data_IF_138166508064
#
_entry.id   IF_138166508064
#
_cell.length_a   1.000
_cell.length_b   1.000
_cell.length_c   1.000
_cell.angle_alpha   90.00
_cell.angle_beta   90.00
_cell.angle_gamma   90.00
#
_symmetry.space_group_name_H-M   'P 1'
#
loop_
_entity.id
_entity.type
_entity.pdbx_description
1 polymer ?
#
# COMPACT_ATOMS: atom_id res chain seq x y z
N UNK A 1 3.34 27.14 -3.27
CA UNK A 1 3.10 25.98 -4.23
C UNK A 1 4.38 24.75 -3.93
N UNK A 2 4.34 24.35 -3.00
CA UNK A 2 5.55 22.85 -2.80
C UNK A 2 5.22 22.13 -1.72
N UNK A 3 4.13 21.62 -1.14
CA UNK A 3 3.28 21.07 -0.32
C UNK A 3 2.80 19.93 -1.02
N UNK A 4 1.68 20.43 -2.44
CA UNK A 4 1.03 19.67 -2.91
C UNK A 4 1.55 18.57 -3.87
N UNK A 5 3.03 18.99 -4.40
CA UNK A 5 3.33 18.00 -5.20
C UNK A 5 4.40 17.17 -4.67
N UNK A 6 4.94 17.69 -3.27
CA UNK A 6 5.67 16.42 -2.41
C UNK A 6 4.46 15.23 -2.24
N UNK A 7 3.92 15.72 -1.56
CA UNK A 7 2.27 14.92 -1.20
C UNK A 7 1.76 13.67 -2.37
N UNK A 8 1.57 14.70 -3.64
CA UNK A 8 1.31 13.87 -5.01
C UNK A 8 2.42 12.81 -4.92
N UNK A 9 3.93 12.87 -5.13
CA UNK A 9 5.38 12.19 -5.34
C UNK A 9 5.13 11.10 -3.91
N UNK A 10 4.91 11.43 -2.86
CA UNK A 10 5.55 10.69 -1.44
C UNK A 10 4.12 9.71 -1.95
N UNK A 11 2.61 9.42 -2.44
CA UNK A 11 1.49 9.22 -2.68
C UNK A 11 2.02 7.91 -3.49
N UNK A 12 2.48 8.59 -4.68
CA UNK A 12 3.54 7.49 -5.68
C UNK A 12 3.76 6.85 -5.32
N UNK A 13 5.26 6.93 -4.29
CA UNK A 13 5.79 5.94 -3.67
C UNK A 13 5.38 4.85 -3.02
N UNK A 14 4.53 5.19 -2.35
CA UNK A 14 3.67 3.74 -1.95
C UNK A 14 3.42 2.90 -2.96
N UNK A 15 2.57 3.55 -3.80
CA UNK A 15 2.03 2.46 -4.92
C UNK A 15 3.27 2.07 -5.53
N UNK A 16 4.14 2.45 -5.64
CA UNK A 16 5.57 1.55 -6.23
C UNK A 16 5.93 0.85 -5.62
N UNK A 17 5.85 1.21 -4.37
CA UNK A 17 6.53 0.57 -3.12
C UNK A 17 5.99 -0.69 -2.92
N UNK A 18 4.50 -0.41 -2.94
CA UNK A 18 3.31 -2.10 -2.73
C UNK A 18 3.45 -2.86 -4.39
N UNK A 19 3.38 -2.43 -4.99
CA UNK A 19 3.53 -2.95 -6.55
C UNK A 19 5.09 -3.44 -6.71
N UNK A 20 6.05 -2.98 -6.25
CA UNK A 20 7.27 -3.90 -5.57
C UNK A 20 7.33 -5.15 -5.05
N UNK A 21 6.96 -5.08 -3.34
CA UNK A 21 6.71 -5.83 -2.82
C UNK A 21 5.48 -6.84 -3.87
N UNK A 22 4.20 -6.76 -4.38
CA UNK A 22 3.62 -7.65 -5.51
C UNK A 22 4.59 -8.71 -6.15
N UNK A 23 5.72 -8.39 -6.60
CA UNK A 23 6.38 -8.73 -7.57
C UNK A 23 7.67 -9.61 -6.91
N UNK A 24 7.84 -9.43 -5.64
CA UNK A 24 9.12 -9.45 -4.74
C UNK A 24 8.33 -11.03 -3.79
N UNK A 25 8.39 -12.09 -3.67
CA UNK A 25 7.79 -12.87 -3.12
C UNK A 25 7.96 -12.83 -1.24
N UNK A 26 9.53 -12.45 -1.47
CA UNK A 26 10.01 -12.18 0.53
C UNK A 26 9.91 -10.76 0.95
N UNK A 27 10.08 -9.61 -0.02
CA UNK A 27 9.33 -8.54 0.26
C UNK A 27 7.66 -8.22 0.70
N UNK A 28 7.19 -8.77 -0.18
CA UNK A 28 5.48 -9.17 0.13
C UNK A 28 5.61 -10.19 1.52
N UNK A 29 5.73 -11.23 1.97
CA UNK A 29 5.67 -11.98 3.14
C UNK A 29 6.50 -10.77 4.37
N UNK A 30 7.21 -10.25 4.50
CA UNK A 30 7.73 -9.06 5.39
C UNK A 30 7.03 -8.26 5.17
N UNK A 31 6.13 -7.42 4.33
CA UNK A 31 4.93 -6.51 4.18
C UNK A 31 3.85 -6.86 4.87
N UNK A 32 3.63 -8.28 4.87
CA UNK A 32 2.17 -8.56 5.19
C UNK A 32 2.23 -8.97 6.84
N UNK A 33 3.30 -9.88 6.98
CA UNK A 33 3.79 -9.34 8.53
C UNK A 33 3.82 -8.15 9.09
N UNK A 34 4.31 -7.32 8.72
CA UNK A 34 4.36 -5.55 9.21
C UNK A 34 2.84 -5.25 9.48
N UNK A 35 2.24 -5.02 8.23
CA UNK A 35 0.71 -4.87 8.13
C UNK A 35 -0.02 -5.73 9.44
N UNK A 36 0.01 -7.06 9.38
CA UNK A 36 -0.65 -7.61 10.63
C UNK A 36 -0.25 -7.54 11.97
N UNK A 37 0.67 -7.25 12.01
CA UNK A 37 1.30 -6.23 13.12
C UNK A 37 0.83 -5.23 13.52
N UNK A 38 0.40 -4.64 12.01
CA UNK A 38 0.08 -2.79 12.50
C UNK A 38 1.28 -1.84 12.55
N UNK A 39 2.44 -2.66 12.44
CA UNK A 39 4.12 -1.91 12.66
C UNK A 39 4.43 -0.85 10.84
N UNK A 40 4.06 0.23 11.34
CA UNK A 40 4.51 0.91 10.05
C UNK A 40 5.72 1.69 10.22
N UNK A 41 6.06 1.43 11.06
CA UNK A 41 7.80 1.92 11.16
C UNK A 41 8.69 0.79 10.22
N UNK A 42 7.93 -0.43 10.69
CA UNK A 42 8.67 -1.42 9.76
C UNK A 42 8.40 -1.46 8.14
N UNK A 43 7.33 -1.19 7.84
CA UNK A 43 7.00 -0.55 6.10
C UNK A 43 7.54 0.03 5.98
N UNK A 44 7.63 1.48 6.86
CA UNK A 44 8.48 2.77 6.25
C UNK A 44 9.96 2.28 5.85
N UNK A 45 10.32 1.45 7.01
CA UNK A 45 12.13 1.30 6.65
C UNK A 45 11.91 -0.17 5.61
N UNK A 46 11.13 -1.10 5.56
CA UNK A 46 11.67 -1.69 3.80
C UNK A 46 11.48 -0.98 3.12
N UNK A 47 10.44 0.05 2.86
CA UNK A 47 10.32 0.87 1.53
C UNK A 47 12.13 1.66 1.56
N UNK A 48 12.29 2.68 2.61
CA UNK A 48 13.84 3.28 2.45
C UNK A 48 14.77 2.02 1.94
N UNK A 49 14.79 0.93 2.70
CA UNK A 49 15.88 -0.05 2.34
C UNK A 49 15.72 -0.59 0.44
N UNK A 50 14.82 0.25 -0.14
CA UNK A 50 13.88 -0.32 -1.33
C UNK A 50 14.06 0.72 -2.18
N UNK A 51 14.23 2.06 -2.20
CA UNK A 51 14.49 3.25 -2.34
C UNK A 51 13.70 4.41 -2.31
N UNK A 52 12.23 3.56 -1.74
CA UNK A 52 11.13 4.61 -1.50
C UNK A 52 11.36 5.60 -0.31
N UNK A 53 10.72 6.92 -0.09
CA UNK A 53 11.08 7.63 0.81
C UNK A 53 9.62 8.28 0.85
N UNK A 54 8.55 7.49 1.61
CA UNK A 54 7.40 8.06 2.54
C UNK A 54 7.49 8.51 3.48
N UNK A 55 6.70 9.50 4.05
CA UNK A 55 5.63 9.73 5.54
C UNK A 55 4.79 8.79 5.75
N UNK A 56 4.73 8.32 7.30
CA UNK A 56 3.32 7.48 7.50
C UNK A 56 2.27 7.72 7.20
N UNK A 57 1.72 9.45 7.11
CA UNK A 57 0.62 9.97 6.23
C UNK A 57 0.42 9.74 4.78
N UNK A 58 1.73 9.39 3.92
CA UNK A 58 1.10 9.25 2.95
C UNK A 58 1.10 7.80 2.82
N UNK A 59 1.94 7.08 3.49
CA UNK A 59 1.14 5.18 3.76
C UNK A 59 -0.11 5.33 4.21
N UNK A 60 -0.31 5.58 4.88
CA UNK A 60 -1.76 5.79 5.61
C UNK A 60 -2.71 6.37 4.64
N UNK A 61 -2.79 7.73 3.68
CA UNK A 61 -3.40 7.55 2.25
C UNK A 61 -3.04 6.58 1.27
N UNK A 62 -2.12 6.52 0.80
CA UNK A 62 -1.93 5.63 -0.18
C UNK A 62 -2.50 3.98 0.22
N UNK A 63 -2.40 3.45 1.46
CA UNK A 63 -3.56 2.27 1.86
C UNK A 63 -4.78 2.75 1.84
N UNK A 64 -5.08 3.31 2.58
CA UNK A 64 -7.02 4.32 2.24
C UNK A 64 -7.12 3.79 0.95
N UNK A 65 -5.97 4.74 -0.11
CA UNK A 65 -6.70 4.37 -1.72
C UNK A 65 -7.14 2.91 -2.64
N UNK A 66 -5.95 2.16 -1.66
CA UNK A 66 -6.08 0.74 -2.17
C UNK A 66 -7.07 0.08 -1.51
N UNK A 67 -7.34 0.12 -0.36
CA UNK A 67 -8.79 -0.43 -0.15
C UNK A 67 -9.66 0.10 -0.15
N UNK A 68 -10.29 1.82 -0.72
CA UNK A 68 -11.38 1.99 -1.27
C UNK A 68 -11.67 1.48 -2.97
N UNK A 69 -10.42 1.13 -3.59
CA UNK A 69 -10.00 0.52 -4.77
C UNK A 69 -10.81 -0.96 -4.64
N UNK A 70 -10.25 -1.40 -3.58
CA UNK A 70 -10.19 -3.47 -3.43
C UNK A 70 -11.73 -3.16 -3.31
N UNK A 71 -12.38 -2.88 -2.68
CA UNK A 71 -13.74 -2.81 -1.55
C UNK A 71 -14.79 -2.95 -2.53
N UNK A 72 -14.67 -1.98 -3.69
CA UNK A 72 -16.20 -2.32 -4.54
C UNK A 72 -15.79 -4.24 -5.19
N UNK A 73 -14.48 -4.18 -6.00
CA UNK A 73 -14.25 -5.50 -6.19
C UNK A 73 -14.27 -6.30 -5.38
N UNK A 74 -14.33 -6.78 -4.27
CA UNK A 74 -14.11 -7.45 -3.84
C UNK A 74 -15.97 -7.80 -3.03
N UNK A 75 -16.79 -6.53 -3.30
CA UNK A 75 -17.84 -6.59 -2.88
C UNK A 75 -18.81 -7.55 -4.09
N UNK A 76 -18.68 -7.17 -5.49
CA UNK A 76 -19.34 -7.42 -7.12
C UNK A 76 -19.09 -8.76 -7.13
N UNK A 77 -17.72 -9.12 -6.76
CA UNK A 77 -17.31 -10.78 -6.19
C UNK A 77 -18.40 -11.56 -5.51
N UNK A 78 -18.58 -11.02 -4.57
CA UNK A 78 -18.62 -11.71 -3.42
C UNK A 78 -20.41 -11.80 -3.84
N UNK A 79 -21.15 -10.60 -4.84
CA UNK A 79 -22.10 -10.19 -5.30
C UNK A 79 -22.56 -11.84 -6.55
N UNK A 80 -21.54 -11.91 -7.39
CA UNK A 80 -21.72 -12.67 -8.47
C UNK A 80 -21.32 -14.31 -8.02
N UNK A 81 -20.81 -14.51 -6.78
CA UNK A 81 -20.79 -15.93 -6.70
C UNK A 81 -21.94 -16.19 -5.51
N UNK A 82 -22.71 -15.60 -5.37
CA UNK A 82 -24.26 -15.63 -4.69
C UNK A 82 -25.10 -16.04 -5.75
N UNK A 83 -25.31 -15.79 -6.85
CA UNK A 83 -26.42 -15.95 -7.85
C UNK A 83 -26.17 -17.50 -8.60
N UNK A 84 -25.87 -18.36 -8.15
CA UNK A 84 -26.01 -19.80 -7.81
C UNK A 84 -27.08 -20.52 -7.32
#
# INVERSE_FOLDING_TARGET
>A
MNESLNAAQSELQVMEFLAAALQDKVLLDQLMEAMGAKDNAAIITMAVEHGYNFSQESLHQGLTKIFHLMTPIMQEQNLAVSEE
#
